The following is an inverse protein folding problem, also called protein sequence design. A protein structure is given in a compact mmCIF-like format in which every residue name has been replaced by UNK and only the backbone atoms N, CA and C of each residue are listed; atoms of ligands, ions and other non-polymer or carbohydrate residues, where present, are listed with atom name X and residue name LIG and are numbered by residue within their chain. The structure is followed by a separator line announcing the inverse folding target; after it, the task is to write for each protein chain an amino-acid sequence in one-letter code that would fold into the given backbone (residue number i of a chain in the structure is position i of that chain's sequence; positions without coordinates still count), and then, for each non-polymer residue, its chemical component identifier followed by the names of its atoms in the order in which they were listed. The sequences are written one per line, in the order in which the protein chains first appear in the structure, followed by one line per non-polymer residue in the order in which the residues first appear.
data_IF_597355679350
#
_entry.id   IF_597355679350
#
_cell.length_a   1.000
_cell.length_b   1.000
_cell.length_c   1.000
_cell.angle_alpha   90.00
_cell.angle_beta   90.00
_cell.angle_gamma   90.00
#
_symmetry.space_group_name_H-M   'P 1'
#
loop_
_entity.id
_entity.type
_entity.pdbx_description
1 polymer ?
#
# COMPACT_ATOMS: atom_id res chain seq x y z
N UNK A 1 51.26 -41.65 69.89
CA UNK A 1 49.85 -41.18 70.25
C UNK A 1 50.55 -40.93 69.10
N UNK A 2 49.42 -41.46 67.95
CA UNK A 2 48.86 -41.02 66.60
C UNK A 2 47.23 -40.05 66.46
N UNK A 3 48.07 -38.67 65.85
CA UNK A 3 46.76 -38.20 65.65
C UNK A 3 46.37 -38.32 64.46
N UNK A 4 44.77 -38.41 64.16
CA UNK A 4 44.00 -39.28 62.92
C UNK A 4 43.80 -37.91 62.37
N UNK A 5 43.77 -37.24 61.61
CA UNK A 5 42.76 -35.77 60.87
C UNK A 5 41.92 -36.48 59.93
N UNK A 6 40.26 -35.92 60.33
CA UNK A 6 39.53 -36.28 59.09
C UNK A 6 39.70 -35.46 58.21
N UNK A 7 39.33 -35.76 56.33
CA UNK A 7 39.87 -35.27 55.29
C UNK A 7 37.95 -35.39 55.47
N UNK A 8 38.02 -33.59 54.44
CA UNK A 8 36.62 -33.19 54.54
C UNK A 8 36.07 -33.19 53.40
N UNK A 9 36.11 -34.11 52.39
CA UNK A 9 35.46 -34.02 51.15
C UNK A 9 34.17 -33.20 50.91
N UNK A 10 34.61 -32.30 50.17
CA UNK A 10 33.73 -30.83 49.38
C UNK A 10 32.73 -31.42 48.05
N UNK A 11 32.05 -31.80 47.83
CA UNK A 11 31.65 -31.99 47.20
C UNK A 11 30.29 -30.95 46.29
N UNK A 12 31.40 -30.69 44.99
CA UNK A 12 30.44 -29.54 44.26
C UNK A 12 29.60 -29.58 43.87
N UNK A 13 28.27 -29.32 43.96
CA UNK A 13 26.94 -29.33 42.69
C UNK A 13 27.26 -28.45 42.20
N UNK A 14 27.06 -28.96 40.70
CA UNK A 14 27.06 -28.28 39.38
C UNK A 14 25.70 -27.98 39.22
N UNK A 15 25.28 -26.79 39.57
CA UNK A 15 23.79 -26.62 39.11
C UNK A 15 24.03 -26.18 37.68
N UNK A 16 24.16 -27.07 36.17
CA UNK A 16 23.92 -26.67 35.34
C UNK A 16 22.13 -25.87 35.29
N UNK A 17 22.53 -24.84 35.13
CA UNK A 17 21.34 -23.43 34.77
C UNK A 17 21.20 -23.78 33.24
N UNK A 18 20.29 -24.98 32.67
CA UNK A 18 19.77 -24.78 31.41
C UNK A 18 19.02 -23.80 30.98
N UNK A 19 19.66 -22.81 30.23
CA UNK A 19 19.13 -21.57 29.97
C UNK A 19 17.91 -22.11 28.68
N UNK A 20 16.74 -22.46 29.03
CA UNK A 20 15.57 -22.43 27.93
C UNK A 20 15.98 -21.43 26.95
N UNK A 21 16.20 -21.39 26.10
CA UNK A 21 16.09 -20.80 24.74
C UNK A 21 14.51 -20.45 24.69
N UNK A 22 13.83 -19.17 25.11
CA UNK A 22 12.82 -19.19 24.44
C UNK A 22 12.97 -18.91 22.95
N UNK A 23 12.09 -19.84 22.58
CA UNK A 23 11.45 -19.93 20.99
C UNK A 23 10.45 -18.67 20.99
N UNK A 24 11.40 -17.90 20.29
CA UNK A 24 10.38 -16.65 19.77
C UNK A 24 9.75 -17.41 18.65
N UNK A 25 8.94 -17.71 18.86
CA UNK A 25 7.51 -17.13 17.76
C UNK A 25 7.38 -16.71 17.21
N UNK A 26 8.03 -15.81 15.94
CA UNK A 26 8.30 -14.94 15.22
C UNK A 26 6.44 -14.58 15.36
N UNK A 27 6.20 -13.38 15.41
CA UNK A 27 4.42 -13.02 15.19
C UNK A 27 4.53 -13.29 13.34
N UNK A 28 3.04 -14.08 13.32
CA UNK A 28 2.42 -14.73 11.95
C UNK A 28 2.78 -13.14 11.28
N UNK A 29 3.48 -13.41 9.82
CA UNK A 29 3.44 -12.51 9.08
C UNK A 29 1.72 -12.03 8.54
N UNK A 30 2.02 -10.66 8.78
CA UNK A 30 0.30 -9.82 8.05
C UNK A 30 0.12 -10.50 7.25
N UNK A 31 -1.50 -10.73 6.58
CA UNK A 31 -2.18 -11.17 5.99
C UNK A 31 -3.41 -10.22 5.72
N UNK A 32 -3.34 -9.57 4.36
CA UNK A 32 -4.48 -8.99 3.71
C UNK A 32 -5.77 -10.08 3.76
N UNK A 33 -6.91 -9.77 4.95
CA UNK A 33 -7.56 -10.83 4.86
C UNK A 33 -8.90 -10.33 3.69
N UNK A 34 -8.70 -8.97 3.19
CA UNK A 34 -9.95 -8.73 2.55
C UNK A 34 -9.82 -8.49 1.02
N UNK A 35 -8.08 -8.24 0.97
CA UNK A 35 -7.37 -8.50 -0.63
C UNK A 35 -7.59 -9.29 -1.40
N UNK A 36 -7.97 -9.21 -2.64
CA UNK A 36 -8.36 -9.56 -3.73
C UNK A 36 -6.96 -10.57 -4.35
N UNK A 37 -6.99 -11.88 -4.45
CA UNK A 37 -5.81 -12.46 -5.48
C UNK A 37 -5.65 -12.40 -6.88
N UNK A 38 -7.13 -12.13 -7.47
CA UNK A 38 -7.23 -12.11 -8.60
C UNK A 38 -8.05 -10.45 -9.09
N UNK A 39 -7.77 -10.20 -10.28
CA UNK A 39 -8.48 -9.09 -10.75
C UNK A 39 -9.66 -9.34 -11.16
N UNK A 40 -10.60 -7.97 -10.41
CA UNK A 40 -12.04 -7.79 -10.66
C UNK A 40 -12.43 -7.15 -12.15
N UNK A 41 -11.43 -6.81 -12.59
CA UNK A 41 -11.51 -6.60 -13.86
C UNK A 41 -12.67 -7.17 -14.82
N UNK A 42 -12.67 -7.41 -15.59
CA UNK A 42 -13.63 -8.34 -16.85
C UNK A 42 -12.67 -7.81 -18.10
N UNK A 43 -12.03 -8.96 -18.54
CA UNK A 43 -11.77 -8.69 -19.95
C UNK A 43 -11.92 -8.01 -21.41
N UNK A 44 -13.57 -8.06 -20.92
CA UNK A 44 -14.22 -7.49 -22.26
C UNK A 44 -14.25 -5.60 -21.74
N UNK A 45 -13.53 -5.13 -20.60
CA UNK A 45 -13.44 -3.45 -20.45
C UNK A 45 -11.95 -3.44 -20.77
N UNK A 46 -11.40 -4.13 -21.05
CA UNK A 46 -9.66 -3.87 -20.64
C UNK A 46 -9.26 -2.33 -21.23
N UNK A 47 -9.67 -2.57 -22.74
CA UNK A 47 -9.84 -1.60 -23.67
C UNK A 47 -10.50 -0.85 -23.74
N UNK A 48 -11.32 0.15 -22.59
CA UNK A 48 -12.59 1.10 -22.49
C UNK A 48 -12.46 1.78 -21.43
N UNK A 49 -13.26 2.72 -21.15
CA UNK A 49 -13.55 3.52 -20.26
C UNK A 49 -14.44 2.79 -18.93
N UNK A 50 -15.15 1.81 -18.97
CA UNK A 50 -15.65 0.55 -18.54
C UNK A 50 -14.72 0.10 -17.94
N UNK A 51 -14.47 -0.52 -16.50
CA UNK A 51 -14.10 -1.30 -15.88
C UNK A 51 -13.61 -1.05 -14.60
N UNK A 52 -12.64 -1.52 -13.68
CA UNK A 52 -11.83 -0.94 -12.45
C UNK A 52 -10.58 -0.33 -12.32
N UNK A 53 -10.80 0.97 -11.59
CA UNK A 53 -10.18 1.68 -11.14
C UNK A 53 -9.46 1.46 -9.53
N UNK A 54 -8.36 1.31 -8.90
CA UNK A 54 -7.71 0.99 -7.96
C UNK A 54 -6.63 2.26 -7.13
N UNK A 55 -6.57 2.74 -6.16
CA UNK A 55 -5.63 3.58 -5.79
C UNK A 55 -5.10 3.64 -4.57
N UNK A 56 -4.75 4.55 -3.89
CA UNK A 56 -4.36 5.38 -3.10
C UNK A 56 -4.59 6.67 -2.81
N UNK A 57 -4.73 6.71 -1.23
CA UNK A 57 -5.19 8.26 -0.94
C UNK A 57 -3.88 8.85 -0.58
N UNK A 58 -2.96 9.89 -1.19
CA UNK A 58 -1.90 10.21 -0.70
C UNK A 58 -1.63 11.27 1.01
N UNK A 59 -1.31 11.21 1.15
CA UNK A 59 -1.05 12.13 2.58
C UNK A 59 -1.89 11.72 4.06
N UNK A 60 -2.41 10.55 3.82
CA UNK A 60 -3.15 9.72 4.40
C UNK A 60 -2.96 7.69 4.39
N UNK A 61 -3.72 7.69 5.37
CA UNK A 61 -3.96 6.06 5.50
C UNK A 61 -5.42 5.96 4.33
N UNK A 62 -5.20 5.22 3.14
CA UNK A 62 -6.78 5.06 2.29
C UNK A 62 -6.37 4.29 1.08
N UNK A 63 -7.50 3.76 0.68
CA UNK A 63 -7.25 2.90 -0.58
C UNK A 63 -8.83 3.59 -1.41
N UNK A 64 -8.91 3.74 -2.61
CA UNK A 64 -10.03 4.16 -3.57
C UNK A 64 -10.54 3.12 -4.42
N UNK A 65 -11.20 2.09 -4.81
CA UNK A 65 -11.72 1.81 -6.00
C UNK A 65 -13.11 2.08 -6.36
N UNK A 66 -12.93 2.75 -8.04
CA UNK A 66 -14.38 2.62 -8.67
C UNK A 66 -14.60 1.99 -9.88
N UNK A 67 -15.53 1.81 -9.94
CA UNK A 67 -16.28 0.75 -10.38
C UNK A 67 -17.13 1.77 -11.54
N UNK A 68 -16.73 1.68 -12.61
CA UNK A 68 -17.58 1.82 -14.10
C UNK A 68 -18.25 0.47 -14.66
N UNK A 69 -19.09 0.20 -14.53
CA UNK A 69 -19.85 -0.59 -15.20
C UNK A 69 -19.42 -1.98 -15.34
N UNK A 70 -18.67 -1.92 -14.87
CA UNK A 70 -17.67 -3.36 -15.03
C UNK A 70 -18.41 -4.63 -15.43
N UNK A 71 -19.24 -4.64 -14.27
CA UNK A 71 -20.31 -6.14 -14.37
C UNK A 71 -21.68 -6.27 -14.55
N UNK A 72 -22.02 -5.12 -14.97
CA UNK A 72 -23.37 -4.21 -14.92
C UNK A 72 -23.69 -2.60 -15.61
N UNK A 73 -24.64 -1.63 -15.00
CA UNK A 73 -25.19 -0.82 -15.29
C UNK A 73 -24.44 0.45 -14.20
N UNK A 74 -24.39 0.05 -12.93
CA UNK A 74 -24.12 0.15 -12.03
C UNK A 74 -22.56 0.83 -12.06
N UNK A 75 -22.36 2.29 -11.14
CA UNK A 75 -20.94 2.80 -11.10
C UNK A 75 -21.23 3.43 -9.73
N UNK A 76 -20.37 3.08 -9.07
CA UNK A 76 -19.96 3.38 -7.76
C UNK A 76 -18.47 3.52 -7.33
N UNK A 77 -18.18 3.99 -6.67
CA UNK A 77 -16.80 4.32 -5.68
C UNK A 77 -16.64 3.83 -4.02
N UNK A 78 -15.60 3.09 -4.06
CA UNK A 78 -15.66 2.94 -2.48
C UNK A 78 -14.15 3.35 -2.17
N UNK A 79 -14.36 4.19 -0.76
CA UNK A 79 -13.49 4.48 -0.43
C UNK A 79 -12.92 4.51 0.79
N UNK A 80 -11.70 3.60 1.59
CA UNK A 80 -11.31 3.18 2.59
C UNK A 80 -10.61 4.05 3.03
N UNK A 81 -10.61 4.89 4.14
CA UNK A 81 -9.64 6.37 4.61
C UNK A 81 -9.80 5.99 6.20
N UNK A 82 -8.53 6.13 6.90
CA UNK A 82 -8.31 5.74 8.32
C UNK A 82 -9.58 4.95 8.92
N UNK A 83 -9.96 3.45 8.30
CA UNK A 83 -10.49 2.51 8.43
C UNK A 83 -12.48 2.85 8.39
N UNK A 84 -12.31 4.48 8.21
CA UNK A 84 -13.78 4.27 7.25
C UNK A 84 -13.75 4.05 6.09
N UNK A 85 -15.19 3.25 6.03
CA UNK A 85 -15.54 2.68 4.64
C UNK A 85 -16.99 4.03 4.24
N UNK A 86 -16.53 4.85 2.99
CA UNK A 86 -17.22 5.74 2.19
C UNK A 86 -17.89 5.13 1.08
N UNK A 87 -18.87 4.78 1.03
CA UNK A 87 -19.46 4.51 -0.54
C UNK A 87 -19.78 5.86 -1.70
N UNK A 88 -19.65 5.84 -2.79
CA UNK A 88 -19.74 6.79 -2.95
C UNK A 88 -20.63 6.57 -4.71
N UNK A 89 -21.28 7.81 -5.43
CA UNK A 89 -21.74 7.08 -6.69
C UNK A 89 -22.05 8.25 -7.02
N UNK A 90 -21.83 7.73 -8.67
CA UNK A 90 -22.37 9.07 -9.72
C UNK A 90 -23.75 8.50 -10.47
N UNK A 91 -24.06 10.04 -10.64
CA UNK A 91 -25.03 9.73 -11.77
C UNK A 91 -24.95 9.62 -13.27
N UNK A 92 -23.67 9.87 -13.59
CA UNK A 92 -23.42 10.16 -14.93
C UNK A 92 -22.96 8.54 -15.35
N UNK A 93 -24.01 8.49 -16.43
CA UNK A 93 -24.49 7.66 -17.59
C UNK A 93 -22.75 6.92 -18.10
N UNK A 94 -22.46 5.67 -18.32
CA UNK A 94 -20.92 5.25 -19.62
C UNK A 94 -21.93 5.59 -20.33
N UNK A 95 -21.04 6.18 -21.53
CA UNK A 95 -21.44 6.09 -23.30
C UNK A 95 -20.40 5.33 -23.45
N UNK A 96 -20.70 4.27 -24.67
CA UNK A 96 -19.28 3.96 -25.91
C UNK A 96 -18.57 4.87 -26.19
N UNK A 97 -17.15 4.50 -26.64
CA UNK A 97 -16.89 5.31 -27.30
C UNK A 97 -16.10 6.83 -26.61
N UNK A 98 -16.78 6.74 -25.85
CA UNK A 98 -16.30 8.11 -25.02
C UNK A 98 -15.37 8.20 -23.89
N UNK A 99 -14.62 9.61 -23.51
CA UNK A 99 -13.83 9.53 -22.17
C UNK A 99 -15.23 9.66 -20.83
N UNK A 100 -14.44 8.78 -19.87
CA UNK A 100 -15.72 9.05 -18.45
C UNK A 100 -15.42 9.82 -17.91
N UNK A 101 -15.92 10.74 -17.68
CA UNK A 101 -16.04 12.40 -16.42
C UNK A 101 -16.74 12.50 -15.40
N UNK A 102 -16.70 12.49 -14.46
CA UNK A 102 -18.15 12.39 -13.50
C UNK A 102 -17.60 13.20 -11.98
N UNK A 103 -18.50 13.12 -11.25
CA UNK A 103 -18.48 13.65 -9.66
C UNK A 103 -18.77 12.34 -9.40
N UNK A 104 -18.20 11.40 -7.83
CA UNK A 104 -18.61 10.55 -7.18
C UNK A 104 -18.79 11.63 -6.05
N UNK A 105 -20.23 11.10 -5.46
CA UNK A 105 -20.51 11.85 -4.21
C UNK A 105 -20.91 10.46 -2.98
N UNK A 106 -20.96 10.88 -2.11
CA UNK A 106 -21.31 10.42 -0.67
C UNK A 106 -21.37 11.24 0.36
N UNK A 107 -20.84 10.41 1.66
CA UNK A 107 -21.09 11.32 3.37
C UNK A 107 -19.90 10.43 3.74
N UNK A 108 -19.11 10.99 4.28
CA UNK A 108 -18.21 10.60 5.51
C UNK A 108 -18.82 11.40 6.62
N UNK A 109 -18.48 10.50 7.48
CA UNK A 109 -19.01 11.68 9.19
C UNK A 109 -20.18 12.33 9.23
N UNK A 110 -21.25 12.26 8.11
CA UNK A 110 -22.02 13.30 8.35
C UNK A 110 -21.92 14.37 7.41
N UNK A 111 -20.46 14.70 6.73
CA UNK A 111 -20.45 15.61 5.84
C UNK A 111 -19.97 15.40 4.24
N UNK A 112 -20.19 16.29 3.21
CA UNK A 112 -19.97 15.67 1.76
C UNK A 112 -18.82 15.36 1.22
N UNK A 113 -18.68 13.97 0.72
CA UNK A 113 -17.26 13.58 0.31
C UNK A 113 -17.76 13.80 -1.15
N UNK A 114 -16.58 14.23 -2.14
CA UNK A 114 -17.40 14.29 -3.54
C UNK A 114 -15.53 14.02 -4.13
N UNK A 115 -15.41 13.32 -5.20
CA UNK A 115 -14.22 12.82 -6.09
C UNK A 115 -14.39 13.04 -7.58
N UNK A 116 -14.16 14.21 -7.98
CA UNK A 116 -14.14 14.36 -9.69
C UNK A 116 -13.19 13.58 -10.47
N UNK A 117 -13.57 12.27 -10.65
CA UNK A 117 -12.88 11.46 -11.70
C UNK A 117 -13.10 11.72 -13.38
N UNK A 118 -11.74 11.47 -13.64
CA UNK A 118 -11.48 11.71 -15.60
C UNK A 118 -11.13 10.35 -15.55
N UNK A 119 -11.40 10.02 -16.65
CA UNK A 119 -10.94 8.75 -17.57
C UNK A 119 -10.76 8.79 -19.03
N UNK A 120 -9.73 8.27 -20.09
CA UNK A 120 -9.67 8.23 -21.19
C UNK A 120 -10.57 6.97 -22.02
N UNK A 121 -11.28 7.45 -23.19
CA UNK A 121 -11.67 6.47 -24.03
C UNK A 121 -11.37 4.78 -23.68
N UNK A 122 -10.27 4.45 -23.85
CA UNK A 122 -9.54 3.34 -23.51
C UNK A 122 -9.07 2.77 -22.16
N UNK A 123 -9.51 4.05 -21.10
CA UNK A 123 -9.18 3.32 -19.87
C UNK A 123 -8.31 3.96 -19.44
N UNK A 124 -7.51 4.76 -20.30
CA UNK A 124 -5.97 5.56 -19.68
C UNK A 124 -6.04 6.91 -19.10
N UNK A 125 -4.83 7.26 -18.53
CA UNK A 125 -4.73 8.47 -17.49
C UNK A 125 -6.13 8.40 -16.64
N UNK A 126 -6.65 7.47 -15.79
CA UNK A 126 -7.61 7.76 -15.08
C UNK A 126 -6.79 9.29 -14.00
N UNK A 127 -7.77 9.99 -13.61
CA UNK A 127 -6.66 11.15 -12.95
C UNK A 127 -8.26 11.64 -11.64
N UNK A 128 -8.04 11.66 -10.62
CA UNK A 128 -9.07 12.58 -9.78
C UNK A 128 -8.74 14.18 -9.89
N UNK A 129 -9.31 14.91 -10.50
CA UNK A 129 -9.05 16.17 -10.46
C UNK A 129 -8.72 17.19 -9.73
N UNK A 130 -10.57 16.66 -8.75
CA UNK A 130 -10.11 17.27 -6.97
C UNK A 130 -10.47 16.50 -6.71
N UNK A 131 -10.76 16.73 -5.13
CA UNK A 131 -11.28 15.86 -4.07
C UNK A 131 -11.73 16.62 -2.85
N UNK A 132 -13.16 16.51 -2.42
CA UNK A 132 -13.46 16.86 -1.31
C UNK A 132 -13.72 15.72 -0.43
N UNK A 133 -12.40 15.66 0.85
CA UNK A 133 -12.35 14.49 1.75
C UNK A 133 -12.66 14.95 3.35
N UNK A 134 -13.97 14.70 3.97
CA UNK A 134 -14.03 15.58 5.16
C UNK A 134 -12.99 15.16 6.37
N UNK A 135 -11.85 15.87 7.15
CA UNK A 135 -10.65 15.88 7.52
C UNK A 135 -9.16 15.37 6.97
N UNK A 136 -9.75 15.33 5.38
CA UNK A 136 -8.35 15.07 4.81
C UNK A 136 -8.38 16.28 3.41
N UNK A 137 -8.25 17.84 4.35
CA UNK A 137 -7.92 18.66 3.00
C UNK A 137 -6.95 18.67 2.43
N UNK A 138 -5.62 17.98 2.37
CA UNK A 138 -4.82 18.03 1.89
C UNK A 138 -4.26 16.31 1.26
N UNK A 139 -5.27 15.35 1.03
CA UNK A 139 -5.18 14.46 0.62
C UNK A 139 -5.64 14.55 -1.11
N UNK A 140 -4.57 13.43 -1.93
CA UNK A 140 -4.98 13.78 -3.13
C UNK A 140 -5.03 12.07 -3.80
N UNK A 141 -5.36 11.71 -4.53
CA UNK A 141 -5.74 10.53 -4.95
C UNK A 141 -4.94 10.10 -6.41
N UNK A 142 -4.11 9.26 -6.34
CA UNK A 142 -3.64 8.67 -7.42
C UNK A 142 -4.21 7.08 -7.77
N UNK A 143 -4.21 6.70 -9.28
CA UNK A 143 -5.76 5.69 -9.51
C UNK A 143 -4.68 5.02 -10.87
N UNK A 144 -4.31 3.87 -11.14
CA UNK A 144 -4.51 2.89 -12.13
C UNK A 144 -5.77 2.23 -12.52
N UNK A 145 -5.80 1.70 -14.07
CA UNK A 145 -6.70 1.12 -14.32
C UNK A 145 -6.83 -0.69 -14.16
N UNK A 146 -7.14 -1.34 -13.72
CA UNK A 146 -7.50 -2.74 -13.16
C UNK A 146 -6.93 -3.22 -14.73
N UNK A 147 -6.58 -4.36 -15.28
CA UNK A 147 -7.46 -5.45 -15.76
C UNK A 147 -7.30 -6.65 -15.93
N UNK A 148 -7.89 -7.69 -16.81
CA UNK A 148 -8.34 -8.48 -16.41
C UNK A 148 -7.48 -9.88 -15.99
N UNK A 149 -6.19 -9.19 -16.59
CA UNK A 149 -4.56 -9.59 -16.46
C UNK A 149 -3.68 -9.06 -15.58
N UNK A 150 -4.12 -8.27 -14.85
CA UNK A 150 -3.47 -7.02 -14.26
C UNK A 150 -3.70 -6.74 -12.79
N UNK A 151 -3.76 -7.84 -11.42
CA UNK A 151 -4.37 -7.29 -10.29
C UNK A 151 -3.53 -6.17 -10.37
N UNK A 152 -4.12 -5.09 -9.49
CA UNK A 152 -4.07 -3.79 -9.12
C UNK A 152 -3.95 -3.85 -7.47
N UNK A 153 -2.70 -4.16 -6.94
CA UNK A 153 -2.72 -4.12 -5.46
C UNK A 153 -1.72 -2.99 -4.75
N UNK A 154 -2.63 -2.83 -3.39
CA UNK A 154 -2.16 -1.11 -3.04
C UNK A 154 -1.51 -1.59 -2.06
N UNK A 155 -0.46 -0.41 -1.06
CA UNK A 155 0.17 -0.95 0.18
C UNK A 155 0.19 0.23 0.41
N UNK A 156 0.34 0.20 1.64
CA UNK A 156 0.54 1.78 2.85
C UNK A 156 1.14 1.37 3.52
N UNK A 157 1.76 2.33 4.33
CA UNK A 157 2.59 2.27 5.44
C UNK A 157 3.40 3.44 5.58
N UNK A 158 4.67 3.39 6.39
CA UNK A 158 5.94 4.81 6.32
C UNK A 158 6.95 4.50 6.19
N UNK A 159 7.94 5.39 6.03
CA UNK A 159 8.95 5.82 5.65
C UNK A 159 9.67 6.46 7.08
N UNK A 160 10.85 5.61 7.01
CA UNK A 160 11.92 6.58 8.04
C UNK A 160 13.28 6.74 7.38
N UNK A 161 13.66 7.97 7.71
CA UNK A 161 15.20 8.93 7.20
C UNK A 161 15.94 8.80 8.33
N UNK A 162 17.60 8.76 7.94
CA UNK A 162 18.33 8.65 8.93
C UNK A 162 18.94 10.33 9.19
N UNK A 163 18.00 11.14 8.20
CA UNK A 163 17.70 12.85 8.48
C UNK A 163 16.66 12.86 9.32
N UNK A 164 15.87 13.46 9.88
CA UNK A 164 14.81 13.54 10.85
C UNK A 164 13.50 13.85 9.79
N UNK A 165 13.29 12.72 9.17
CA UNK A 165 12.18 12.96 7.97
C UNK A 165 11.36 11.92 7.50
N UNK A 166 10.37 11.68 8.65
CA UNK A 166 9.49 10.61 8.71
C UNK A 166 8.50 10.63 7.64
N UNK A 167 7.53 9.60 7.20
CA UNK A 167 6.17 9.93 6.64
C UNK A 167 5.54 8.56 6.33
N UNK A 168 4.92 9.46 5.77
CA UNK A 168 3.62 8.31 4.63
C UNK A 168 4.22 7.81 3.68
N UNK A 169 3.89 6.29 3.22
CA UNK A 169 4.18 5.84 1.99
C UNK A 169 3.20 5.05 1.39
N UNK A 170 2.66 5.38 0.20
CA UNK A 170 1.90 4.67 -0.28
C UNK A 170 2.41 4.14 -1.90
N UNK A 171 1.61 2.46 -2.38
CA UNK A 171 2.32 2.07 -3.46
C UNK A 171 0.92 1.40 -3.86
N UNK A 172 0.68 1.51 -5.14
CA UNK A 172 -0.03 1.09 -6.32
C UNK A 172 0.91 0.13 -7.09
N UNK A 173 0.84 -1.39 -7.05
CA UNK A 173 1.77 -1.91 -7.79
C UNK A 173 0.82 -3.16 -8.77
N UNK A 174 1.41 -3.99 -9.85
CA UNK A 174 0.89 -5.24 -10.15
C UNK A 174 1.86 -5.98 -10.64
N UNK A 175 2.52 -7.04 -9.96
CA UNK A 175 3.11 -8.32 -9.73
C UNK A 175 2.88 -8.92 -11.44
N UNK A 176 2.30 -9.04 -11.62
CA UNK A 176 1.56 -9.46 -13.04
C UNK A 176 1.82 -8.83 -14.14
N UNK A 177 1.98 -7.35 -13.77
CA UNK A 177 2.45 -6.27 -15.01
C UNK A 177 3.51 -5.91 -14.28
N UNK A 178 4.04 -6.31 -13.72
CA UNK A 178 6.26 -6.28 -13.12
C UNK A 178 6.29 -4.86 -13.16
N UNK A 179 5.24 -3.76 -12.72
CA UNK A 179 5.12 -2.39 -12.26
C UNK A 179 4.82 -1.86 -10.78
N UNK A 180 5.06 -0.89 -10.64
CA UNK A 180 5.59 0.04 -9.57
C UNK A 180 4.97 1.35 -9.30
N UNK A 181 4.03 2.07 -8.95
CA UNK A 181 3.95 3.42 -8.25
C UNK A 181 4.67 3.54 -6.58
N UNK A 182 4.97 4.85 -6.15
CA UNK A 182 5.19 5.22 -5.03
C UNK A 182 4.77 6.52 -4.59
N UNK A 183 4.30 7.01 -3.48
CA UNK A 183 4.14 8.23 -3.36
C UNK A 183 4.23 8.35 -2.35
N UNK A 184 5.81 9.41 -1.38
CA UNK A 184 6.16 9.85 0.10
C UNK A 184 5.35 11.09 0.30
N UNK A 185 4.85 11.17 1.70
CA UNK A 185 4.62 12.35 1.86
C UNK A 185 5.05 12.67 3.32
N UNK A 186 6.12 13.53 3.59
CA UNK A 186 6.69 13.74 5.09
C UNK A 186 5.38 14.31 6.03
N UNK A 187 5.56 13.64 7.04
CA UNK A 187 4.36 14.13 8.67
C UNK A 187 5.02 15.80 8.78
N UNK A 188 3.20 16.23 8.32
CA UNK A 188 3.17 17.89 8.61
C UNK A 188 3.10 18.21 6.94
N UNK A 189 3.72 17.91 6.00
CA UNK A 189 3.69 18.36 4.85
C UNK A 189 2.22 18.44 4.31
N UNK A 190 1.96 19.70 3.57
CA UNK A 190 0.62 19.66 2.68
C UNK A 190 0.58 19.78 1.45
N UNK A 191 2.06 19.37 0.75
CA UNK A 191 1.92 19.02 -0.74
C UNK A 191 1.61 17.70 -0.94
N UNK A 192 1.59 17.46 -1.96
CA UNK A 192 1.99 15.37 -2.64
C UNK A 192 3.28 15.51 -2.35
N UNK A 193 3.82 14.53 -1.88
CA UNK A 193 5.08 14.18 -0.97
C UNK A 193 5.98 13.46 -2.78
N UNK A 194 6.95 13.10 -2.64
CA UNK A 194 7.84 12.33 -4.11
C UNK A 194 7.01 11.16 -4.50
N UNK A 195 7.14 11.30 -5.60
CA UNK A 195 6.79 9.92 -6.40
C UNK A 195 7.59 9.40 -7.22
N UNK A 196 7.51 8.26 -7.46
CA UNK A 196 8.54 7.12 -7.67
C UNK A 196 8.15 6.37 -8.69
N UNK A 197 9.08 5.37 -9.28
CA UNK A 197 7.65 3.94 -10.55
C UNK A 197 9.14 3.39 -11.26
N UNK A 198 9.13 2.07 -11.22
CA UNK A 198 9.60 1.30 -11.89
C UNK A 198 9.30 0.07 -11.72
N UNK A 199 10.48 -1.34 -11.92
CA UNK A 199 9.74 -2.42 -12.51
C UNK A 199 9.60 -3.25 -10.95
N UNK A 200 9.24 -4.60 -11.00
CA UNK A 200 9.33 -5.51 -9.85
C UNK A 200 10.14 -6.79 -10.81
N UNK A 201 11.27 -6.85 -10.32
CA UNK A 201 11.99 -7.99 -10.14
C UNK A 201 11.95 -9.08 -9.25
N UNK A 202 11.98 -10.47 -9.12
CA UNK A 202 11.76 -11.37 -7.87
C UNK A 202 11.42 -10.77 -6.89
N UNK A 203 10.69 -10.18 -6.84
CA UNK A 203 9.74 -9.69 -5.68
C UNK A 203 10.38 -8.31 -5.52
N UNK A 204 11.22 -7.77 -5.88
CA UNK A 204 11.93 -6.74 -5.59
C UNK A 204 11.23 -5.65 -6.25
N UNK A 205 11.36 -3.99 -5.88
CA UNK A 205 10.74 -2.89 -6.33
C UNK A 205 12.23 -2.29 -6.48
N UNK A 206 12.30 -2.17 -8.13
CA UNK A 206 13.24 -1.79 -8.20
C UNK A 206 13.12 0.01 -9.00
N UNK A 207 13.92 0.31 -8.66
CA UNK A 207 14.11 2.38 -9.07
C UNK A 207 14.90 2.41 -10.24
N UNK A 208 14.81 3.01 -10.98
CA UNK A 208 15.74 3.26 -11.98
C UNK A 208 16.08 4.49 -11.61
N UNK A 209 15.82 5.54 -11.15
CA UNK A 209 15.86 6.55 -10.33
C UNK A 209 17.23 6.75 -9.80
N UNK A 210 17.59 5.49 -8.96
CA UNK A 210 18.38 5.04 -7.66
C UNK A 210 19.51 4.20 -8.25
N UNK A 211 20.15 4.39 -9.45
CA UNK A 211 20.99 3.04 -10.44
C UNK A 211 20.34 1.53 -10.26
N UNK A 212 19.10 1.45 -10.67
CA UNK A 212 18.48 0.07 -10.35
C UNK A 212 18.66 -0.36 -9.18
N UNK A 213 18.85 0.20 -7.53
CA UNK A 213 18.77 -0.61 -7.19
C UNK A 213 17.57 -1.20 -5.95
N UNK A 214 17.16 -2.06 -5.62
CA UNK A 214 15.98 -2.62 -4.78
C UNK A 214 15.87 -1.19 -4.10
N UNK A 215 14.62 -0.86 -4.04
CA UNK A 215 14.05 0.27 -2.60
C UNK A 215 13.12 -0.86 -1.80
N UNK A 216 12.52 -1.96 -1.93
CA UNK A 216 12.31 -2.19 -1.28
C UNK A 216 11.80 -4.25 -1.55
N UNK A 217 10.97 -5.20 -0.99
CA UNK A 217 11.16 -5.91 -1.09
C UNK A 217 9.97 -6.65 -0.60
N UNK A 218 8.90 -7.67 -1.74
CA UNK A 218 7.58 -7.82 -1.34
C UNK A 218 7.74 -9.50 -0.96
N UNK A 219 7.23 -9.75 0.75
CA UNK A 219 6.95 -10.84 1.16
C UNK A 219 5.82 -10.95 1.41
N UNK A 220 4.74 -11.94 0.84
CA UNK A 220 3.37 -12.06 0.83
C UNK A 220 2.61 -10.46 0.57
N UNK A 221 1.52 -10.48 1.71
CA UNK A 221 1.44 -8.51 1.98
C UNK A 221 2.20 -8.02 2.57
N UNK A 222 3.49 -8.56 3.03
CA UNK A 222 3.94 -6.78 3.34
C UNK A 222 4.93 -6.45 2.67
N UNK A 223 5.71 -5.34 2.30
CA UNK A 223 6.81 -4.68 1.68
C UNK A 223 7.67 -4.11 2.74
N UNK A 224 8.46 -4.22 2.49
CA UNK A 224 9.86 -3.70 3.40
C UNK A 224 11.07 -3.49 2.62
N UNK A 225 11.65 -2.04 3.31
CA UNK A 225 12.98 -1.69 2.38
C UNK A 225 13.62 -1.30 3.12
N UNK A 226 15.16 -1.23 2.67
CA UNK A 226 15.85 -0.41 3.65
C UNK A 226 17.30 -0.38 2.63
N UNK A 227 17.61 0.89 2.01
CA UNK A 227 18.07 1.34 0.95
C UNK A 227 18.86 3.06 1.45
N UNK A 228 19.80 3.63 0.59
CA UNK A 228 20.89 4.53 0.66
C UNK A 228 19.59 5.42 -0.64
N UNK A 229 19.13 6.76 -0.53
CA UNK A 229 19.15 7.14 -1.70
C UNK A 229 20.12 8.21 -2.13
N UNK A 230 19.50 9.04 -3.16
CA UNK A 230 20.86 9.81 -4.00
C UNK A 230 21.45 11.06 -2.97
N UNK A 231 20.51 11.48 -2.37
CA UNK A 231 21.23 12.17 -0.92
C UNK A 231 22.20 11.46 -0.04
N UNK A 232 22.57 10.24 -0.12
CA UNK A 232 23.35 9.60 0.41
C UNK A 232 22.15 9.31 2.18
N UNK A 233 21.15 9.13 2.30
CA UNK A 233 20.71 9.04 3.27
C UNK A 233 20.11 7.10 3.33
N UNK A 234 19.91 7.18 4.67
CA UNK A 234 19.35 5.52 4.82
C UNK A 234 18.33 5.61 4.68
N UNK A 235 17.15 5.27 4.23
CA UNK A 235 15.30 5.33 4.09
C UNK A 235 14.98 3.83 4.40
N UNK A 236 14.74 3.33 5.46
CA UNK A 236 13.88 2.32 5.98
C UNK A 236 12.30 2.25 5.16
N UNK A 237 12.02 1.43 5.17
CA UNK A 237 9.82 1.46 4.68
C UNK A 237 9.66 -0.10 4.86
N UNK A 238 8.61 0.39 5.82
CA UNK A 238 7.40 -0.54 6.45
C UNK A 238 6.08 -0.67 5.81
N UNK A 239 5.33 -1.55 5.15
CA UNK A 239 4.54 -1.44 4.51
C UNK A 239 3.34 -2.66 4.49
N UNK A 240 2.02 -2.85 4.39
CA UNK A 240 1.32 -3.47 4.58
C UNK A 240 0.33 -3.33 3.51
N UNK A 241 -0.03 -4.66 2.54
CA UNK A 241 -1.09 -4.85 1.47
C UNK A 241 -2.13 -4.48 2.50
N UNK A 242 -3.41 -3.54 1.93
CA UNK A 242 -4.40 -2.37 1.81
C UNK A 242 -5.47 -3.36 0.76
N UNK A 243 -4.94 -3.48 -0.55
CA UNK A 243 -6.12 -3.45 -1.24
C UNK A 243 -5.53 -4.66 -2.22
#
# INVERSE_FOLDING_TARGET
MKKISPLFALTGLLFFTACKKSDDTAAPAYTCATCHTTPDALAANDASSKGIYKGVVIGSSGTLTINIANGGATITATMVIDGTTVNLTSAVAWVAGQPYVADFTGTMNGSAAVIHFSVGVNGNTPIATSTTIPGHTTASLNLIKETSTGLVECFEGTYHSTKPEDGVLNFILSRTLSNWYGFARQNGANTSGTAGSGAISNNKLIDPTQNNQSIGTIDGDNLNGNFVDGNGRTITIVCKRTL
#
